data_IF_619493347702
#
_entry.id   IF_619493347702
#
_cell.length_a   1.000
_cell.length_b   1.000
_cell.length_c   1.000
_cell.angle_alpha   90.00
_cell.angle_beta   90.00
_cell.angle_gamma   90.00
#
_symmetry.space_group_name_H-M   'P 1'
#
loop_
_entity.id
_entity.type
_entity.pdbx_description
1 polymer ?
#
# COMPACT_ATOMS: atom_id res chain seq x y z
N UNK A 1 1.51 -24.81 -19.08
CA UNK A 1 2.07 -25.25 -20.69
C UNK A 1 3.14 -24.55 -20.81
N UNK A 2 4.45 -25.07 -21.31
CA UNK A 2 6.10 -24.45 -21.63
C UNK A 2 5.68 -23.41 -23.02
N UNK A 3 5.53 -21.71 -22.80
CA UNK A 3 5.79 -21.13 -24.10
C UNK A 3 7.55 -21.50 -24.39
N UNK A 4 8.07 -21.66 -25.64
CA UNK A 4 9.43 -21.35 -25.29
C UNK A 4 9.69 -20.25 -26.38
N UNK A 5 10.68 -19.62 -26.07
CA UNK A 5 11.37 -18.41 -26.83
C UNK A 5 11.69 -18.66 -28.14
N UNK A 6 11.47 -17.84 -28.57
CA UNK A 6 12.00 -17.84 -30.29
C UNK A 6 13.22 -16.72 -30.51
N UNK A 7 14.54 -17.29 -30.72
CA UNK A 7 15.68 -16.56 -30.72
C UNK A 7 15.80 -16.62 -32.87
N UNK A 8 15.38 -15.69 -32.77
CA UNK A 8 15.91 -15.29 -34.70
C UNK A 8 17.17 -14.47 -34.94
N UNK A 9 18.53 -14.77 -34.92
CA UNK A 9 19.47 -13.99 -35.57
C UNK A 9 19.21 -13.67 -36.67
N UNK A 10 19.64 -12.63 -37.54
CA UNK A 10 20.46 -12.37 -39.00
C UNK A 10 21.04 -11.72 -39.11
N UNK A 11 21.85 -12.76 -40.11
CA UNK A 11 23.51 -12.55 -40.20
C UNK A 11 23.49 -12.24 -42.08
N UNK A 12 24.36 -11.19 -41.48
CA UNK A 12 25.71 -10.72 -43.09
C UNK A 12 25.05 -10.32 -44.38
N UNK A 13 25.54 -9.09 -44.91
CA UNK A 13 25.94 -8.94 -46.08
C UNK A 13 26.73 -6.91 -46.17
N UNK A 14 27.43 -7.00 -45.81
CA UNK A 14 28.74 -6.58 -47.12
C UNK A 14 28.70 -5.74 -48.18
N UNK A 15 28.86 -4.87 -48.65
CA UNK A 15 30.37 -4.07 -47.97
C UNK A 15 30.19 -2.41 -48.80
N UNK A 16 31.13 -1.70 -48.36
CA UNK A 16 31.83 -0.93 -48.85
C UNK A 16 33.01 -0.42 -47.79
N UNK A 17 34.75 -0.09 -47.95
CA UNK A 17 35.49 0.48 -46.82
C UNK A 17 35.99 1.70 -46.92
N UNK A 18 34.99 2.97 -46.07
CA UNK A 18 35.87 4.19 -45.79
C UNK A 18 36.76 3.46 -44.49
N UNK A 19 37.74 3.59 -44.48
CA UNK A 19 38.94 3.48 -42.97
C UNK A 19 38.34 4.46 -41.93
N UNK A 20 37.29 4.81 -41.63
CA UNK A 20 37.38 4.92 -40.48
C UNK A 20 37.89 4.27 -38.97
N UNK A 21 38.52 4.81 -37.94
CA UNK A 21 38.12 3.90 -36.94
C UNK A 21 37.27 4.05 -36.16
N UNK A 22 36.09 2.22 -36.52
CA UNK A 22 34.98 1.70 -36.03
C UNK A 22 35.38 2.24 -34.36
N UNK A 23 34.53 3.07 -33.64
CA UNK A 23 34.64 2.86 -31.94
C UNK A 23 33.90 1.68 -31.93
N UNK A 24 33.66 0.84 -31.19
CA UNK A 24 32.70 -0.04 -31.01
C UNK A 24 31.75 0.71 -30.29
N UNK A 25 30.57 1.49 -30.65
CA UNK A 25 29.31 1.88 -30.23
C UNK A 25 28.21 0.74 -30.10
N UNK A 26 28.39 -0.36 -30.62
CA UNK A 26 27.32 -1.52 -30.49
C UNK A 26 27.01 -1.97 -29.04
N UNK A 27 28.05 -2.32 -28.18
CA UNK A 27 27.88 -2.59 -26.79
C UNK A 27 27.23 -1.50 -26.12
N UNK A 28 27.78 -0.05 -26.29
CA UNK A 28 26.97 0.63 -25.50
C UNK A 28 25.88 0.85 -25.92
N UNK A 29 24.87 0.76 -27.60
CA UNK A 29 24.13 1.06 -27.51
C UNK A 29 22.88 -0.55 -27.09
N UNK A 30 23.89 -1.77 -27.19
CA UNK A 30 23.66 -2.73 -26.35
C UNK A 30 23.22 -2.89 -24.88
N UNK A 31 23.83 -1.93 -24.04
CA UNK A 31 23.71 -1.96 -22.59
C UNK A 31 22.57 -0.80 -22.74
N UNK A 32 22.31 0.06 -23.66
CA UNK A 32 21.40 1.44 -23.13
C UNK A 32 20.24 0.77 -23.89
N UNK A 33 20.03 0.29 -24.52
CA UNK A 33 18.64 -1.32 -24.61
C UNK A 33 18.22 -2.02 -23.63
N UNK A 34 19.05 -2.81 -23.28
CA UNK A 34 18.82 -3.19 -21.52
C UNK A 34 18.04 -2.88 -20.81
N UNK A 35 19.20 -1.21 -20.13
CA UNK A 35 18.65 -0.37 -19.57
C UNK A 35 17.34 -0.13 -19.79
N UNK A 36 16.69 0.66 -20.92
CA UNK A 36 15.34 0.78 -21.45
C UNK A 36 14.15 -0.84 -21.27
N UNK A 37 14.96 -1.83 -21.54
CA UNK A 37 13.83 -3.22 -20.96
C UNK A 37 13.96 -3.08 -19.32
N UNK A 38 14.76 -3.04 -18.97
CA UNK A 38 15.05 -2.74 -17.17
C UNK A 38 13.89 -1.74 -16.79
N UNK A 39 14.12 -0.50 -17.28
CA UNK A 39 13.26 0.22 -16.79
C UNK A 39 11.94 0.21 -17.21
N UNK A 40 11.83 -0.58 -18.74
CA UNK A 40 9.69 -0.73 -18.59
C UNK A 40 9.98 -1.62 -17.85
N UNK A 41 10.28 -2.69 -17.67
CA UNK A 41 9.92 -4.04 -16.51
C UNK A 41 9.39 -3.37 -15.06
N UNK A 42 11.06 -2.12 -14.66
CA UNK A 42 10.31 -1.77 -13.54
C UNK A 42 9.28 -0.66 -13.72
N UNK A 43 8.57 0.05 -14.67
CA UNK A 43 7.81 0.75 -14.89
C UNK A 43 6.11 -0.67 -14.63
N UNK A 44 6.43 -1.46 -15.52
CA UNK A 44 5.48 -2.70 -15.32
C UNK A 44 4.91 -3.11 -14.21
N UNK A 45 6.37 -3.36 -13.30
CA UNK A 45 6.35 -4.14 -11.73
C UNK A 45 6.04 -3.15 -11.12
N UNK A 46 6.15 -1.32 -10.99
CA UNK A 46 5.28 -0.76 -10.22
C UNK A 46 4.13 -0.34 -11.04
N UNK A 47 3.57 -0.58 -12.33
CA UNK A 47 1.84 -0.96 -12.35
C UNK A 47 1.52 -1.83 -11.53
N UNK A 48 1.80 -2.95 -11.72
CA UNK A 48 1.86 -4.37 -11.10
C UNK A 48 1.59 -4.20 -9.42
N UNK A 49 2.22 -3.15 -8.61
CA UNK A 49 2.50 -3.50 -7.09
C UNK A 49 1.58 -2.48 -6.94
N UNK A 50 1.06 -0.90 -7.77
CA UNK A 50 -0.08 0.20 -7.14
C UNK A 50 -1.16 -0.77 -7.68
N UNK A 51 -1.90 -1.47 -8.91
CA UNK A 51 -2.94 -2.40 -9.01
C UNK A 51 -3.28 -3.04 -7.92
N UNK A 52 -1.81 -4.00 -7.29
CA UNK A 52 -2.12 -5.09 -6.22
C UNK A 52 -2.03 -4.39 -4.71
N UNK A 53 -1.68 -3.05 -4.51
CA UNK A 53 -2.32 -2.30 -3.06
C UNK A 53 -3.36 -1.55 -3.71
N UNK A 54 -4.19 -1.83 -4.58
CA UNK A 54 -5.17 -1.29 -4.76
C UNK A 54 -6.14 -2.84 -4.23
N UNK A 55 -5.54 -4.05 -4.90
CA UNK A 55 -6.33 -5.17 -4.22
C UNK A 55 -6.04 -5.11 -2.90
N UNK A 56 -5.29 -5.37 -2.58
CA UNK A 56 -4.84 -5.22 -0.87
C UNK A 56 -6.12 -4.37 -0.84
N UNK A 57 -5.85 -3.18 -1.16
CA UNK A 57 -6.79 -2.27 0.05
C UNK A 57 -8.00 -2.58 -0.38
N UNK A 58 -8.88 -2.82 -1.30
CA UNK A 58 -10.51 -3.30 -1.55
C UNK A 58 -10.52 -4.57 -0.61
N UNK A 59 -9.50 -5.90 -0.70
CA UNK A 59 -9.73 -6.72 0.41
C UNK A 59 -9.65 -6.73 2.00
N UNK A 60 -9.50 -5.39 2.26
CA UNK A 60 -8.98 -5.46 3.16
C UNK A 60 -10.55 -4.48 3.78
N UNK A 61 -10.72 -4.15 2.85
CA UNK A 61 -12.97 -3.53 3.25
C UNK A 61 -13.44 -4.65 2.84
N UNK A 62 -13.21 -6.08 2.56
CA UNK A 62 -13.47 -7.90 2.64
C UNK A 62 -12.94 -8.16 3.90
N UNK A 63 -12.56 -8.27 3.96
CA UNK A 63 -12.19 -8.43 5.60
C UNK A 63 -12.64 -7.70 6.47
N UNK A 64 -12.80 -6.52 6.72
CA UNK A 64 -13.52 -6.03 7.26
C UNK A 64 -14.95 -6.50 7.40
N UNK A 65 -15.57 -6.38 6.60
CA UNK A 65 -16.93 -7.31 6.54
C UNK A 65 -16.97 -8.72 6.89
N UNK A 66 -15.83 -9.41 6.64
CA UNK A 66 -16.15 -10.73 7.09
C UNK A 66 -15.88 -10.32 8.53
N UNK A 67 -15.57 -9.79 9.48
CA UNK A 67 -15.09 -9.36 10.54
C UNK A 67 -16.45 -9.11 11.23
N UNK A 68 -16.96 -8.34 10.77
CA UNK A 68 -18.30 -7.25 10.96
C UNK A 68 -19.23 -8.65 10.92
N UNK A 69 -19.64 -9.82 10.11
CA UNK A 69 -20.14 -10.87 9.48
C UNK A 69 -19.76 -11.53 11.28
N UNK A 70 -18.88 -12.52 11.32
CA UNK A 70 -18.27 -12.73 12.56
C UNK A 70 -18.45 -12.32 13.43
N UNK A 71 -18.27 -11.11 13.57
CA UNK A 71 -18.81 -10.50 15.23
C UNK A 71 -20.42 -10.49 15.51
N UNK A 72 -21.45 -10.38 14.38
CA UNK A 72 -22.96 -10.74 14.21
C UNK A 72 -23.02 -11.90 14.60
N UNK A 73 -22.36 -12.92 14.22
CA UNK A 73 -22.49 -14.15 14.32
C UNK A 73 -22.23 -14.65 15.82
N UNK A 74 -21.04 -14.33 16.67
CA UNK A 74 -20.80 -14.27 18.18
C UNK A 74 -21.89 -13.56 18.84
N UNK A 75 -22.53 -13.09 18.52
CA UNK A 75 -23.72 -12.57 19.23
C UNK A 75 -25.05 -13.29 19.51
N UNK A 76 -25.15 -13.51 17.67
CA UNK A 76 -26.51 -15.17 17.60
C UNK A 76 -26.12 -16.33 18.12
N UNK A 77 -24.71 -16.69 18.34
CA UNK A 77 -24.38 -18.05 19.32
C UNK A 77 -24.17 -17.76 20.32
N UNK A 78 -24.17 -16.15 20.97
CA UNK A 78 -24.40 -15.75 22.74
C UNK A 78 -25.72 -16.09 22.86
N UNK A 79 -26.52 -15.06 22.30
CA UNK A 79 -28.12 -15.24 22.48
C UNK A 79 -28.77 -16.58 22.08
N UNK A 80 -28.16 -17.63 20.95
CA UNK A 80 -28.68 -19.19 21.24
C UNK A 80 -28.36 -19.55 22.35
N UNK A 81 -26.82 -19.60 22.73
CA UNK A 81 -26.31 -20.20 23.31
C UNK A 81 -27.28 -20.30 24.97
N UNK A 82 -27.97 -18.68 25.01
CA UNK A 82 -28.53 -18.60 26.15
C UNK A 82 -29.41 -18.80 26.39
N UNK A 83 -30.58 -18.99 25.10
CA UNK A 83 -31.76 -19.99 25.06
C UNK A 83 -32.36 -20.81 25.41
N UNK A 84 -30.48 -22.01 24.76
CA UNK A 84 -30.27 -23.55 25.50
C UNK A 84 -30.32 -23.84 26.51
N UNK A 85 -29.31 -22.95 27.43
CA UNK A 85 -29.13 -22.77 28.63
C UNK A 85 -30.88 -22.83 29.57
N UNK A 86 -31.53 -21.96 29.11
CA UNK A 86 -32.48 -21.48 29.40
C UNK A 86 -33.67 -22.94 29.25
N UNK A 87 -33.72 -23.45 28.06
CA UNK A 87 -34.60 -24.25 27.74
C UNK A 87 -34.16 -25.84 28.59
N UNK A 88 -33.10 -25.88 28.71
CA UNK A 88 -32.20 -27.04 29.48
C UNK A 88 -33.13 -27.03 31.40
N UNK A 89 -32.35 -25.68 31.57
CA UNK A 89 -33.43 -25.56 33.29
C UNK A 89 -34.16 -25.18 33.38
N UNK A 90 -35.25 -25.24 32.21
CA UNK A 90 -37.09 -25.40 32.39
C UNK A 90 -36.94 -27.08 31.89
N UNK A 91 -36.53 -28.00 31.33
CA UNK A 91 -36.68 -29.03 31.14
C UNK A 91 -36.44 -29.67 32.71
N UNK A 92 -35.18 -29.27 33.35
CA UNK A 92 -34.80 -29.63 34.28
C UNK A 92 -35.71 -29.58 35.48
N UNK A 93 -35.79 -28.66 35.88
CA UNK A 93 -37.45 -28.11 36.73
C UNK A 93 -38.58 -29.00 36.35
N UNK A 94 -39.29 -29.04 35.21
CA UNK A 94 -39.83 -30.17 35.05
C UNK A 94 -39.89 -31.49 34.79
N UNK A 95 -39.04 -31.99 35.22
CA UNK A 95 -38.84 -32.92 35.28
C UNK A 95 -38.78 -33.54 36.75
N UNK A 96 -38.02 -32.44 37.24
CA UNK A 96 -38.55 -32.38 39.05
C UNK A 96 -39.77 -32.79 39.27
N UNK A 97 -40.69 -31.74 39.05
CA UNK A 97 -42.11 -31.53 39.51
C UNK A 97 -42.79 -33.04 38.73
N UNK A 98 -42.33 -32.70 37.47
CA UNK A 98 -43.05 -34.67 37.36
C UNK A 98 -43.11 -35.67 38.42
N UNK A 99 -41.62 -36.04 38.78
CA UNK A 99 -41.54 -36.60 39.66
C UNK A 99 -42.16 -36.65 41.07
N UNK A 100 -42.16 -35.42 41.43
CA UNK A 100 -42.58 -35.13 42.62
C UNK A 100 -44.29 -35.42 43.11
N UNK A 101 -44.55 -35.12 41.53
CA UNK A 101 -46.31 -35.50 41.27
C UNK A 101 -46.01 -37.03 41.31
N UNK A 102 -45.09 -37.78 40.48
CA UNK A 102 -45.35 -39.70 40.50
C UNK A 102 -45.16 -40.00 42.00
N UNK A 103 -44.43 -39.60 42.72
CA UNK A 103 -44.31 -39.94 44.34
C UNK A 103 -45.17 -39.64 44.79
N UNK A 104 -46.18 -38.42 44.98
CA UNK A 104 -47.68 -38.26 45.89
C UNK A 104 -48.85 -38.73 44.60
N UNK A 105 -48.92 -39.05 43.88
CA UNK A 105 -50.17 -40.21 43.05
C UNK A 105 -49.74 -41.25 43.19
N UNK A 106 -48.44 -42.24 43.62
CA UNK A 106 -48.02 -43.17 44.12
C UNK A 106 -48.83 -43.66 45.74
N UNK A 107 -48.38 -42.38 46.60
CA UNK A 107 -48.77 -42.40 48.07
C UNK A 107 -50.55 -42.62 47.98
N UNK A 108 -50.81 -41.23 47.19
CA UNK A 108 -52.76 -41.16 47.23
C UNK A 108 -53.05 -42.44 46.83
N UNK A 109 -52.88 -43.25 45.50
CA UNK A 109 -53.44 -44.39 45.03
C UNK A 109 -52.68 -45.63 46.52
N UNK A 110 -52.18 -45.50 46.97
CA UNK A 110 -51.53 -46.77 47.78
C UNK A 110 -53.00 -46.21 49.16
N UNK A 111 -53.45 -45.31 49.62
CA UNK A 111 -54.34 -45.06 50.65
C UNK A 111 -55.99 -45.53 50.19
N UNK A 112 -56.08 -45.17 48.70
CA UNK A 112 -57.46 -45.08 48.01
C UNK A 112 -57.19 -46.63 48.06
N UNK A 113 -56.06 -47.40 47.73
CA UNK A 113 -56.46 -48.82 47.58
C UNK A 113 -56.96 -49.60 48.55
N UNK A 114 -56.14 -48.91 49.62
CA UNK A 114 -56.47 -49.29 51.51
C UNK A 114 -57.88 -48.97 51.72
N UNK A 115 -57.93 -47.81 51.31
CA UNK A 115 -59.27 -47.35 51.81
C UNK A 115 -60.53 -48.32 50.98
N UNK A 116 -60.20 -48.33 50.39
CA UNK A 116 -61.37 -49.42 49.04
C UNK A 116 -61.19 -50.85 49.76
N UNK A 117 -60.24 -51.77 50.48
CA UNK A 117 -60.67 -53.16 51.11
C UNK A 117 -61.34 -52.70 52.32
N UNK A 118 -61.01 -51.15 52.87
CA UNK A 118 -61.99 -50.60 54.21
C UNK A 118 -63.45 -50.97 53.94
N UNK A 119 -63.68 -49.93 52.80
CA UNK A 119 -64.89 -49.88 52.93
C UNK A 119 -65.67 -51.30 51.90
N UNK A 120 -64.84 -52.24 51.72
CA UNK A 120 -64.78 -53.68 51.05
C UNK A 120 -65.81 -54.53 52.30
N UNK A 121 -64.94 -54.45 52.94
CA UNK A 121 -65.01 -55.20 53.96
C UNK A 121 -66.59 -54.46 55.08
N UNK A 122 -66.50 -53.23 55.05
CA UNK A 122 -67.57 -52.51 55.80
C UNK A 122 -68.91 -52.81 55.05
N UNK A 123 -68.81 -52.61 53.43
CA UNK A 123 -70.35 -53.24 53.12
C UNK A 123 -70.39 -54.59 53.05
N UNK A 124 -69.58 -55.39 53.32
CA UNK A 124 -69.94 -56.80 53.62
C UNK A 124 -70.38 -57.19 55.15
N UNK A 125 -69.77 -56.60 56.06
CA UNK A 125 -70.69 -56.60 57.26
C UNK A 125 -71.52 -56.44 57.62
N UNK A 126 -71.97 -54.94 56.81
CA UNK A 126 -73.62 -54.69 56.78
C UNK A 126 -74.87 -55.57 56.15
N UNK A 127 -73.81 -55.84 55.00
CA UNK A 127 -74.84 -56.79 54.33
C UNK A 127 -74.75 -58.27 54.67
N UNK A 128 -73.97 -58.98 55.33
CA UNK A 128 -74.27 -59.92 56.37
C UNK A 128 -74.79 -59.97 57.54
N UNK A 129 -75.35 -58.84 58.10
CA UNK A 129 -76.03 -58.22 59.31
C UNK A 129 -77.55 -58.76 58.96
N UNK A 130 -77.60 -57.67 57.71
CA UNK A 130 -79.42 -57.64 57.87
C UNK A 130 -79.93 -55.97 57.08
N UNK A 131 -78.52 -55.15 57.33
CA UNK A 131 -78.66 -54.18 56.23
C UNK A 131 -79.07 -52.71 56.93
N UNK A 132 -79.53 -52.22 56.56
CA UNK A 132 -79.98 -50.47 57.01
C UNK A 132 -81.19 -50.88 58.27
N UNK A 133 -81.98 -51.88 57.88
CA UNK A 133 -83.01 -52.19 59.23
C UNK A 133 -81.80 -52.58 60.52
N UNK A 134 -80.97 -53.19 60.83
CA UNK A 134 -80.88 -53.02 61.77
C UNK A 134 -80.25 -52.48 62.50
N UNK A 135 -79.76 -51.16 62.27
CA UNK A 135 -79.46 -49.56 62.91
C UNK A 135 -81.06 -49.42 63.60
N UNK A 136 -82.35 -49.49 63.17
CA UNK A 136 -83.55 -49.46 63.70
C UNK A 136 -83.86 -50.25 64.62
N UNK A 137 -83.05 -51.80 64.66
CA UNK A 137 -83.03 -52.83 65.44
C UNK A 137 -82.49 -52.60 66.96
N UNK A 138 -81.43 -51.97 66.26
CA UNK A 138 -80.56 -51.53 67.62
C UNK A 138 -81.03 -50.47 68.40
N UNK A 139 -82.08 -49.51 67.52
CA UNK A 139 -82.69 -48.68 68.57
C UNK A 139 -84.03 -49.30 68.90
N UNK A 140 -84.67 -49.54 68.83
CA UNK A 140 -85.92 -50.32 69.06
C UNK A 140 -85.56 -51.45 70.04
N UNK A 141 -84.19 -52.12 70.09
CA UNK A 141 -83.83 -53.15 71.22
C UNK A 141 -83.66 -51.94 72.38
N UNK A 142 -83.48 -51.09 72.75
CA UNK A 142 -83.19 -50.18 74.01
C UNK A 142 -83.84 -50.58 75.10
N UNK A 143 -83.05 -50.63 76.41
CA UNK A 143 -83.96 -50.87 77.40
C UNK A 143 -84.56 -49.90 78.38
N UNK A 144 -83.91 -48.79 77.95
CA UNK A 144 -84.55 -47.48 78.29
C UNK A 144 -84.31 -46.05 77.92
N UNK A 145 -84.71 -45.29 77.91
CA UNK A 145 -84.50 -43.86 77.15
C UNK A 145 -82.83 -43.57 76.88
N UNK A 146 -82.35 -44.04 78.31
CA UNK A 146 -80.36 -43.34 78.41
C UNK A 146 -80.24 -44.35 77.37
N UNK A 147 -80.33 -46.15 77.39
CA UNK A 147 -79.71 -46.83 76.42
C UNK A 147 -79.73 -46.17 75.51
N UNK A 148 -80.89 -45.48 75.58
CA UNK A 148 -81.74 -44.94 73.58
C UNK A 148 -81.26 -44.01 73.17
N UNK A 149 -80.48 -42.99 73.87
CA UNK A 149 -79.72 -41.84 73.72
C UNK A 149 -78.04 -42.35 73.42
N UNK A 150 -77.80 -43.24 74.35
CA UNK A 150 -76.50 -43.79 74.35
C UNK A 150 -76.14 -44.23 72.99
N UNK A 151 -77.18 -45.29 72.52
CA UNK A 151 -77.13 -46.09 71.35
C UNK A 151 -77.44 -45.30 69.86
N UNK A 152 -78.56 -44.39 70.29
CA UNK A 152 -78.55 -43.10 69.08
C UNK A 152 -77.06 -42.46 68.59
N UNK A 153 -76.70 -41.97 69.30
CA UNK A 153 -74.95 -41.21 69.47
C UNK A 153 -74.38 -42.15 69.27
N UNK A 154 -74.07 -43.31 69.46
CA UNK A 154 -73.33 -44.02 68.83
C UNK A 154 -73.93 -44.55 67.43
N UNK A 155 -74.40 -45.05 67.18
CA UNK A 155 -75.33 -45.22 65.77
C UNK A 155 -74.78 -44.07 64.86
N UNK A 156 -75.43 -42.68 65.06
CA UNK A 156 -75.36 -41.63 64.86
C UNK A 156 -73.26 -41.39 64.13
N UNK A 157 -72.52 -41.32 64.69
CA UNK A 157 -71.24 -40.98 64.86
C UNK A 157 -70.79 -42.37 64.13
N UNK A 158 -71.48 -43.73 63.64
CA UNK A 158 -70.62 -44.81 62.86
C UNK A 158 -71.09 -43.93 61.70
N UNK A 159 -72.29 -43.91 61.76
CA UNK A 159 -72.78 -43.35 59.86
C UNK A 159 -72.27 -42.28 59.84
N UNK A 160 -71.99 -41.43 60.59
CA UNK A 160 -71.14 -39.94 60.21
C UNK A 160 -69.28 -40.23 60.07
N UNK A 161 -68.36 -41.59 60.25
CA UNK A 161 -67.54 -41.81 60.19
C UNK A 161 -67.69 -42.65 59.04
N UNK A 162 -68.74 -43.34 58.48
CA UNK A 162 -68.47 -43.82 57.20
C UNK A 162 -68.81 -42.64 55.89
N UNK A 163 -70.14 -42.00 56.48
CA UNK A 163 -70.26 -41.10 55.09
C UNK A 163 -68.86 -40.21 54.74
N UNK A 164 -67.80 -39.62 56.31
CA UNK A 164 -66.82 -39.08 56.00
C UNK A 164 -65.30 -40.04 55.45
N UNK A 165 -65.37 -41.51 55.47
CA UNK A 165 -64.99 -42.37 54.81
C UNK A 165 -64.71 -42.44 53.26
N UNK A 166 -66.43 -42.75 52.93
CA UNK A 166 -66.76 -41.80 51.78
C UNK A 166 -66.58 -41.06 50.88
N UNK A 167 -66.37 -39.57 51.44
CA UNK A 167 -65.93 -38.36 50.90
C UNK A 167 -65.02 -38.23 50.80
N UNK A 168 -64.22 -38.44 52.19
CA UNK A 168 -62.33 -38.74 51.57
C UNK A 168 -62.01 -39.16 50.44
N UNK A 169 -63.22 -40.32 50.33
CA UNK A 169 -62.51 -41.58 49.00
C UNK A 169 -62.89 -40.78 47.94
N UNK A 170 -63.51 -40.25 47.60
CA UNK A 170 -63.92 -39.30 46.40
C UNK A 170 -63.28 -38.13 46.38
N UNK A 171 -62.91 -37.54 47.27
CA UNK A 171 -62.04 -36.42 46.86
C UNK A 171 -60.72 -36.78 46.65
N UNK A 172 -60.24 -37.98 47.10
CA UNK A 172 -58.78 -38.41 47.03
C UNK A 172 -58.78 -39.17 45.58
N UNK A 173 -59.82 -39.30 44.88
CA UNK A 173 -60.37 -40.67 43.76
C UNK A 173 -59.54 -38.80 42.40
N UNK A 174 -60.88 -37.84 42.65
CA UNK A 174 -60.61 -36.32 41.87
C UNK A 174 -59.17 -35.71 42.15
N UNK A 175 -58.20 -35.82 43.01
CA UNK A 175 -57.13 -35.71 43.68
C UNK A 175 -56.10 -36.10 42.60
N UNK A 176 -56.40 -37.62 42.82
CA UNK A 176 -55.47 -38.82 41.81
C UNK A 176 -55.46 -38.69 40.27
N UNK A 177 -56.72 -37.94 39.56
CA UNK A 177 -57.28 -37.51 38.52
C UNK A 177 -56.70 -36.59 37.94
N UNK A 178 -56.90 -35.55 38.77
CA UNK A 178 -56.52 -34.19 38.36
C UNK A 178 -54.86 -34.10 38.61
N UNK A 179 -53.97 -34.82 39.47
CA UNK A 179 -52.93 -35.00 39.43
C UNK A 179 -52.04 -35.98 38.16
N UNK A 180 -52.72 -37.10 37.63
CA UNK A 180 -52.46 -37.28 36.46
C UNK A 180 -52.69 -36.79 35.15
N UNK A 181 -54.04 -35.96 35.09
CA UNK A 181 -53.63 -35.04 34.04
C UNK A 181 -52.70 -33.61 34.15
N UNK A 182 -52.31 -33.42 35.16
CA UNK A 182 -51.57 -32.59 35.49
C UNK A 182 -49.82 -33.06 35.07
N UNK A 183 -49.32 -34.46 35.33
CA UNK A 183 -48.37 -34.92 34.96
C UNK A 183 -48.80 -35.33 33.12
N UNK A 184 -49.83 -35.57 32.51
CA UNK A 184 -49.75 -35.49 31.20
C UNK A 184 -49.56 -34.26 30.14
N UNK A 185 -50.17 -33.42 31.14
CA UNK A 185 -50.01 -31.75 30.59
C UNK A 185 -48.21 -31.63 30.87
N UNK A 186 -47.80 -31.67 31.85
CA UNK A 186 -46.35 -31.49 31.61
C UNK A 186 -45.43 -32.26 30.96
N UNK A 187 -45.51 -33.85 30.64
CA UNK A 187 -44.96 -34.45 30.05
C UNK A 187 -44.55 -33.81 28.50
N UNK A 188 -46.62 -33.41 27.92
CA UNK A 188 -46.36 -32.83 26.58
C UNK A 188 -45.58 -31.31 26.44
N UNK A 189 -45.76 -30.62 27.38
CA UNK A 189 -44.77 -30.06 27.46
C UNK A 189 -43.10 -29.73 27.75
N UNK A 190 -42.75 -31.12 28.20
CA UNK A 190 -41.56 -31.28 28.23
C UNK A 190 -41.08 -31.81 26.75
N UNK A 191 -41.63 -32.48 26.09
CA UNK A 191 -41.26 -32.86 24.68
C UNK A 191 -41.39 -31.84 23.24
N UNK A 192 -42.42 -30.77 23.74
CA UNK A 192 -41.71 -29.69 23.00
C UNK A 192 -41.03 -29.32 23.23
N UNK A 193 -40.45 -28.90 24.78
CA UNK A 193 -39.19 -28.27 24.82
C UNK A 193 -38.20 -29.17 24.27
N UNK A 194 -38.09 -30.52 24.76
CA UNK A 194 -37.14 -31.13 23.87
C UNK A 194 -37.07 -30.82 22.62
N UNK A 195 -37.94 -31.28 21.69
CA UNK A 195 -38.18 -30.52 19.98
C UNK A 195 -37.82 -28.74 19.64
N UNK A 196 -37.84 -28.25 20.97
CA UNK A 196 -37.21 -27.03 20.73
C UNK A 196 -35.78 -26.72 21.15
N UNK A 197 -35.43 -27.40 22.06
CA UNK A 197 -34.19 -27.57 22.34
C UNK A 197 -33.11 -28.64 21.43
N UNK A 198 -33.32 -29.17 20.45
CA UNK A 198 -32.83 -29.83 19.30
C UNK A 198 -32.76 -28.92 18.04
N UNK A 199 -33.75 -28.49 18.31
CA UNK A 199 -33.82 -26.93 16.92
C UNK A 199 -32.65 -25.92 17.61
N UNK A 200 -32.63 -25.57 18.37
CA UNK A 200 -31.44 -24.46 19.49
C UNK A 200 -30.23 -25.24 18.92
N UNK A 201 -29.84 -26.40 19.13
CA UNK A 201 -28.86 -27.17 18.98
C UNK A 201 -28.33 -26.82 17.76
N UNK A 202 -28.92 -27.25 16.87
CA UNK A 202 -28.79 -27.67 15.56
C UNK A 202 -28.26 -26.39 14.99
N UNK A 203 -29.28 -25.37 15.33
CA UNK A 203 -28.83 -23.94 14.86
C UNK A 203 -27.64 -23.31 15.46
N UNK A 204 -27.13 -23.44 16.50
CA UNK A 204 -26.12 -23.27 17.16
C UNK A 204 -24.78 -23.92 16.53
N UNK A 205 -25.06 -25.42 15.95
CA UNK A 205 -23.85 -25.83 15.48
C UNK A 205 -23.72 -25.67 14.07
N UNK A 206 -24.66 -24.76 13.15
CA UNK A 206 -24.60 -23.98 12.05
C UNK A 206 -23.94 -22.76 12.16
N UNK A 207 -24.47 -22.12 13.47
CA UNK A 207 -23.69 -20.72 13.59
C UNK A 207 -22.23 -21.04 13.73
N UNK A 208 -21.68 -21.69 14.31
CA UNK A 208 -20.62 -22.27 14.51
C UNK A 208 -19.74 -22.87 13.32
N UNK A 209 -20.50 -23.62 12.57
CA UNK A 209 -19.66 -24.74 11.52
C UNK A 209 -19.62 -22.62 10.20
N UNK A 210 -20.35 -21.88 10.19
CA UNK A 210 -19.91 -20.80 9.61
C UNK A 210 -19.09 -19.94 9.98
N UNK A 211 -19.38 -19.60 11.34
CA UNK A 211 -18.39 -18.90 11.67
C UNK A 211 -16.46 -19.47 11.55
N UNK A 212 -16.49 -21.09 11.69
CA UNK A 212 -15.28 -21.62 11.63
C UNK A 212 -14.85 -21.58 10.42
N UNK A 213 -15.37 -21.68 9.14
CA UNK A 213 -15.93 -21.23 7.72
C UNK A 213 -15.55 -19.51 7.52
N UNK A 214 -15.95 -18.85 7.88
CA UNK A 214 -15.69 -17.13 7.73
C UNK A 214 -14.25 -16.71 7.99
N UNK A 215 -14.11 -17.43 9.74
CA UNK A 215 -12.19 -17.43 10.63
C UNK A 215 -11.44 -18.11 9.83
N UNK A 216 -11.76 -19.24 8.75
CA UNK A 216 -10.67 -19.97 7.70
C UNK A 216 -10.54 -19.38 6.48
N UNK A 217 -11.52 -19.13 6.19
CA UNK A 217 -11.45 -18.04 4.87
C UNK A 217 -10.46 -16.69 5.08
N UNK A 218 -11.08 -15.61 6.04
CA UNK A 218 -10.75 -14.65 6.56
C UNK A 218 -8.81 -14.99 6.52
N UNK A 219 -8.65 -15.98 7.34
CA UNK A 219 -7.09 -16.86 7.08
C UNK A 219 -6.66 -16.57 6.26
N UNK A 220 -7.30 -17.68 5.47
CA UNK A 220 -6.62 -17.96 4.06
C UNK A 220 -6.14 -16.64 3.24
N UNK A 221 -7.15 -16.09 2.92
CA UNK A 221 -7.34 -14.32 2.42
C UNK A 221 -5.72 -13.73 2.82
N UNK A 222 -5.79 -13.31 3.90
CA UNK A 222 -4.57 -12.92 4.42
C UNK A 222 -3.53 -13.41 4.34
N UNK A 223 -3.33 -14.81 4.47
CA UNK A 223 -1.92 -15.71 4.21
C UNK A 223 -1.73 -15.15 2.04
N UNK A 224 -2.57 -15.00 1.73
CA UNK A 224 -2.40 -14.93 -0.10
C UNK A 224 -2.07 -13.63 -0.38
N UNK A 225 -2.27 -12.72 0.43
CA UNK A 225 -2.39 -11.32 0.32
C UNK A 225 -0.68 -10.88 0.74
N UNK A 226 -0.64 -11.56 1.71
CA UNK A 226 0.78 -11.19 2.26
C UNK A 226 2.06 -11.78 1.54
N UNK A 227 1.71 -13.11 1.06
CA UNK A 227 2.35 -13.54 0.06
C UNK A 227 2.86 -13.54 -1.55
N UNK A 228 1.07 -12.64 -1.89
CA UNK A 228 1.74 -11.77 -3.04
C UNK A 228 2.08 -10.33 -3.09
N UNK A 229 2.03 -10.10 -1.64
CA UNK A 229 3.18 -8.68 -1.57
C UNK A 229 4.38 -9.04 -1.32
N UNK A 230 4.76 -10.34 -0.99
CA UNK A 230 6.57 -10.17 -1.07
C UNK A 230 6.73 -10.64 -2.23
N UNK A 231 6.31 -11.42 -2.63
CA UNK A 231 7.01 -11.86 -3.92
C UNK A 231 6.96 -10.44 -5.12
N UNK A 232 6.23 -9.67 -4.67
CA UNK A 232 6.14 -8.53 -5.90
C UNK A 232 7.15 -7.04 -5.30
N UNK A 233 7.50 -7.52 -4.05
CA UNK A 233 8.65 -6.66 -2.89
C UNK A 233 9.88 -7.44 -3.83
N UNK A 234 9.95 -9.03 -3.33
CA UNK A 234 11.48 -9.24 -4.27
C UNK A 234 11.92 -8.99 -5.74
N UNK A 235 10.37 -9.40 -6.36
CA UNK A 235 10.98 -9.13 -7.64
C UNK A 235 11.04 -7.10 -8.18
N UNK A 236 10.91 -6.59 -7.13
CA UNK A 236 11.32 -4.92 -7.36
C UNK A 236 12.41 -4.74 -6.69
N UNK A 237 12.91 -5.93 -6.02
CA UNK A 237 14.52 -5.78 -5.48
C UNK A 237 15.30 -6.36 -6.54
N UNK A 238 15.04 -7.52 -6.89
CA UNK A 238 16.15 -7.87 -7.98
C UNK A 238 15.98 -6.90 -9.29
N UNK A 239 15.00 -6.06 -9.13
CA UNK A 239 14.69 -5.35 -10.83
C UNK A 239 16.08 -3.84 -10.61
N UNK A 240 16.12 -3.45 -9.37
CA UNK A 240 16.68 -2.74 -8.88
C UNK A 240 18.44 -2.53 -8.91
N UNK A 241 18.97 -4.01 -8.20
CA UNK A 241 20.02 -4.56 -8.00
C UNK A 241 20.65 -4.75 -9.61
N UNK A 242 19.79 -5.20 -10.36
CA UNK A 242 20.46 -5.19 -11.75
C UNK A 242 20.51 -3.76 -12.93
N UNK A 243 19.39 -2.85 -12.39
CA UNK A 243 19.54 -1.57 -12.97
C UNK A 243 20.59 -1.31 -11.90
N UNK A 244 20.81 -1.32 -11.12
CA UNK A 244 22.17 -0.38 -10.41
C UNK A 244 23.96 -0.89 -11.02
N UNK A 245 23.68 -2.21 -10.77
CA UNK A 245 24.83 -2.94 -12.40
C UNK A 245 25.03 -2.34 -13.40
N UNK A 246 23.95 -2.30 -13.88
CA UNK A 246 24.25 -2.12 -15.74
C UNK A 246 24.05 -0.41 -15.89
N UNK A 247 23.74 0.41 -14.76
CA UNK A 247 24.49 1.80 -15.08
C UNK A 247 25.93 1.72 -14.63
N UNK A 248 26.07 0.91 -13.55
CA UNK A 248 27.61 0.98 -13.44
C UNK A 248 28.50 0.22 -14.60
N UNK A 249 27.55 -0.04 -15.16
CA UNK A 249 28.56 -0.75 -16.91
C UNK A 249 28.54 0.26 -18.51
N UNK A 250 27.07 0.78 -18.08
CA UNK A 250 27.07 1.83 -18.96
C UNK A 250 28.09 2.78 -18.49
N UNK A 251 28.16 3.52 -17.81
CA UNK A 251 29.39 4.23 -16.84
C UNK A 251 31.03 4.20 -17.94
N UNK A 252 31.28 2.90 -17.40
CA UNK A 252 32.48 2.65 -17.30
C UNK A 252 32.57 2.53 -18.96
N UNK A 253 31.69 1.75 -19.91
CA UNK A 253 31.82 1.79 -21.06
C UNK A 253 31.61 3.30 -21.97
N UNK A 254 30.34 4.28 -20.93
CA UNK A 254 30.72 5.64 -21.43
C UNK A 254 32.08 6.79 -21.47
N UNK A 255 32.61 6.07 -19.64
CA UNK A 255 34.50 6.41 -19.54
C UNK A 255 34.92 6.01 -20.78
N UNK A 256 35.28 4.76 -21.09
CA UNK A 256 36.30 4.06 -22.20
C UNK A 256 36.15 4.43 -23.56
N UNK A 257 34.71 5.00 -23.83
CA UNK A 257 34.54 6.04 -24.74
C UNK A 257 35.23 7.34 -24.97
N UNK A 258 35.17 8.17 -23.84
CA UNK A 258 35.42 9.23 -23.48
C UNK A 258 36.78 9.15 -23.94
N UNK A 259 37.65 8.10 -23.28
CA UNK A 259 39.06 8.10 -23.15
C UNK A 259 39.68 7.50 -24.75
N UNK A 260 38.96 7.00 -25.46
CA UNK A 260 39.08 6.75 -26.79
C UNK A 260 39.30 8.26 -27.65
N UNK A 261 38.15 8.63 -27.46
CA UNK A 261 37.52 9.84 -28.18
C UNK A 261 38.98 11.22 -27.85
N UNK A 262 39.45 11.22 -26.68
CA UNK A 262 40.46 11.87 -26.16
C UNK A 262 41.86 11.65 -26.49
N UNK A 263 41.96 10.49 -26.99
CA UNK A 263 43.36 9.73 -27.48
C UNK A 263 43.38 10.12 -28.91
N UNK A 264 42.14 9.87 -29.56
CA UNK A 264 42.06 10.47 -31.50
C UNK A 264 41.85 11.91 -31.26
N UNK A 265 41.46 12.88 -30.44
CA UNK A 265 41.94 14.39 -30.52
C UNK A 265 42.78 14.94 -30.38
N UNK A 266 43.94 14.27 -29.47
CA UNK A 266 45.17 14.02 -29.21
C UNK A 266 46.14 14.19 -30.11
N UNK A 267 45.56 12.65 -30.67
CA UNK A 267 46.54 12.45 -31.86
C UNK A 267 45.97 13.16 -33.50
N UNK A 268 44.79 13.72 -33.38
CA UNK A 268 44.68 14.47 -34.74
C UNK A 268 45.51 16.07 -34.17
N UNK A 269 45.41 16.63 -33.07
CA UNK A 269 46.48 17.79 -32.68
C UNK A 269 47.83 17.59 -33.13
N UNK A 270 48.10 16.32 -32.89
CA UNK A 270 49.92 16.02 -33.07
C UNK A 270 49.95 15.69 -34.47
N UNK A 271 49.49 15.11 -35.14
CA UNK A 271 49.22 15.60 -36.59
C UNK A 271 48.84 16.80 -37.17
N UNK A 272 47.96 17.45 -36.95
CA UNK A 272 47.81 18.86 -37.81
C UNK A 272 48.56 19.86 -37.04
N UNK A 273 49.48 19.34 -36.01
CA UNK A 273 50.66 20.20 -35.93
C UNK A 273 52.23 19.85 -36.32
N UNK A 274 52.50 18.74 -36.66
CA UNK A 274 53.50 17.78 -37.68
C UNK A 274 52.97 19.04 -38.93
N UNK A 275 52.05 18.91 -39.63
CA UNK A 275 51.14 19.03 -41.11
C UNK A 275 51.40 20.44 -41.03
N UNK A 276 51.29 21.56 -39.96
CA UNK A 276 51.54 23.14 -39.69
C UNK A 276 53.30 22.89 -39.47
N UNK A 277 53.62 22.71 -38.89
CA UNK A 277 55.82 23.11 -39.47
C UNK A 277 56.21 22.35 -40.45
N UNK A 278 55.49 21.32 -40.67
CA UNK A 278 55.92 20.75 -42.29
C UNK A 278 55.34 22.11 -43.47
N UNK A 279 54.40 22.39 -43.07
CA UNK A 279 53.98 23.50 -44.19
C UNK A 279 54.98 25.18 -43.82
N UNK A 280 55.51 25.40 -42.20
CA UNK A 280 56.19 26.42 -42.52
C UNK A 280 57.26 26.02 -42.73
N UNK A 281 57.76 25.03 -42.74
CA UNK A 281 58.69 24.86 -43.15
C UNK A 281 59.08 25.05 -44.74
N UNK A 282 58.31 24.85 -45.05
CA UNK A 282 57.97 25.01 -47.05
C UNK A 282 57.84 26.24 -47.05
N UNK A 283 57.33 26.89 -46.36
CA UNK A 283 57.06 28.18 -46.05
C UNK A 283 58.52 29.13 -46.33
N UNK A 284 59.22 28.63 -45.42
CA UNK A 284 60.54 29.26 -44.86
C UNK A 284 61.41 28.82 -46.00
N UNK A 285 61.68 27.77 -46.73
CA UNK A 285 62.06 27.34 -47.60
C UNK A 285 61.86 28.12 -48.98
N UNK A 286 60.76 28.23 -49.17
CA UNK A 286 60.20 29.50 -50.49
C UNK A 286 60.59 30.62 -50.26
N UNK A 287 60.71 31.08 -48.96
CA UNK A 287 60.94 32.62 -48.83
C UNK A 287 62.42 32.66 -48.77
N UNK A 288 63.15 31.65 -48.10
CA UNK A 288 64.47 32.15 -48.55
C UNK A 288 64.80 31.95 -49.74
N UNK A 289 63.88 31.09 -50.32
CA UNK A 289 64.55 31.12 -51.76
C UNK A 289 64.00 32.08 -52.69
N UNK A 290 63.17 32.96 -52.72
CA UNK A 290 62.31 34.27 -53.12
C UNK A 290 63.34 35.65 -52.20
N UNK A 291 63.96 35.17 -51.31
CA UNK A 291 65.01 36.49 -50.96
C UNK A 291 66.91 35.63 -51.49
N UNK A 292 66.74 34.69 -52.01
CA UNK A 292 68.12 34.73 -52.65
C UNK A 292 67.40 34.99 -54.15
N UNK A 293 66.64 34.73 -54.79
CA UNK A 293 66.34 35.56 -56.42
C UNK A 293 66.35 37.13 -55.88
N UNK A 294 65.60 37.75 -54.85
CA UNK A 294 65.64 38.76 -54.83
C UNK A 294 67.12 39.58 -54.50
N UNK A 295 67.78 38.80 -53.65
CA UNK A 295 69.43 38.98 -53.75
C UNK A 295 70.62 39.13 -54.60
N UNK A 296 69.80 38.32 -55.64
CA UNK A 296 70.53 38.37 -56.86
C UNK A 296 70.05 39.73 -57.93
N UNK A 297 68.80 39.99 -57.78
CA UNK A 297 68.01 41.20 -58.32
C UNK A 297 68.78 42.16 -57.87
N UNK A 298 68.72 42.36 -56.69
CA UNK A 298 69.23 43.41 -56.14
C UNK A 298 70.79 43.51 -56.03
N UNK A 299 71.73 42.65 -56.30
CA UNK A 299 72.98 42.71 -57.40
C UNK A 299 73.37 43.45 -58.27
N UNK A 300 72.19 42.74 -59.61
CA UNK A 300 71.96 43.04 -60.60
C UNK A 300 71.73 44.78 -60.59
N UNK A 301 70.68 44.77 -60.03
CA UNK A 301 70.16 46.53 -59.73
C UNK A 301 71.62 47.28 -59.35
N UNK A 302 72.36 46.65 -58.32
CA UNK A 302 73.27 47.65 -57.70
C UNK A 302 74.32 47.39 -58.68
N UNK A 303 74.03 46.82 -59.73
CA UNK A 303 75.13 46.87 -61.14
C UNK A 303 74.50 48.24 -62.21
N UNK A 304 73.18 48.26 -61.93
CA UNK A 304 72.76 49.19 -62.83
C UNK A 304 72.08 50.88 -62.38
N UNK A 305 72.25 50.80 -60.93
CA UNK A 305 71.82 52.00 -60.13
C UNK A 305 73.08 52.50 -59.36
N UNK A 306 74.40 52.90 -60.61
CA UNK A 306 74.60 54.17 -60.32
C UNK A 306 74.40 55.24 -60.93
N UNK A 307 73.11 55.57 -60.95
CA UNK A 307 72.52 56.36 -61.94
C UNK A 307 70.99 57.14 -61.25
N UNK A 308 70.76 57.94 -60.59
CA UNK A 308 69.69 58.94 -60.47
C UNK A 308 68.94 58.42 -59.18
N UNK A 309 68.64 59.54 -58.15
CA UNK A 309 68.17 60.06 -57.51
C UNK A 309 66.32 60.11 -57.71
N UNK A 310 65.08 60.80 -57.43
CA UNK A 310 65.38 61.21 -55.77
C UNK A 310 64.03 61.13 -55.41
N UNK A 311 63.27 61.07 -53.97
CA UNK A 311 62.20 61.54 -53.31
C UNK A 311 60.86 60.20 -53.42
N UNK A 312 59.90 60.28 -53.15
CA UNK A 312 59.16 61.01 -51.92
C UNK A 312 58.08 59.88 -50.90
N UNK A 313 57.66 60.61 -49.67
CA UNK A 313 56.35 60.27 -49.16
C UNK A 313 55.58 60.06 -49.54
N UNK A 314 54.30 59.76 -48.75
CA UNK A 314 53.37 59.32 -48.15
C UNK A 314 52.29 59.20 -47.75
N UNK A 315 51.79 58.89 -46.30
CA UNK A 315 50.61 58.59 -45.55
C UNK A 315 49.83 57.90 -46.65
N UNK A 316 48.11 57.56 -45.97
CA UNK A 316 47.40 57.78 -44.55
C UNK A 316 46.57 56.68 -44.27
N UNK A 317 45.69 56.31 -43.51
CA UNK A 317 44.39 56.13 -42.71
C UNK A 317 43.01 56.50 -43.97
N UNK A 318 42.11 56.30 -44.08
CA UNK A 318 41.00 56.18 -42.35
C UNK A 318 39.99 55.16 -42.94
N UNK A 319 39.11 55.24 -42.02
CA UNK A 319 37.83 54.36 -41.60
C UNK A 319 36.58 54.60 -42.62
N UNK A 320 35.42 54.16 -42.14
CA UNK A 320 34.99 53.46 -40.75
C UNK A 320 33.93 51.86 -41.05
N UNK A 321 32.66 51.91 -40.95
CA UNK A 321 31.52 52.80 -40.36
C UNK A 321 30.80 51.70 -39.63
N UNK A 322 29.89 52.47 -39.00
CA UNK A 322 28.62 51.50 -38.51
C UNK A 322 27.66 50.02 -38.75
N UNK A 323 26.94 49.77 -38.03
CA UNK A 323 26.43 49.72 -36.80
C UNK A 323 25.29 48.61 -36.44
N UNK A 324 24.16 48.19 -35.65
CA UNK A 324 23.62 48.43 -34.32
C UNK A 324 23.09 47.64 -33.45
N UNK A 325 22.61 47.56 -32.23
CA UNK A 325 22.33 47.04 -31.12
C UNK A 325 20.57 46.95 -31.88
N UNK A 326 19.10 46.46 -31.14
CA UNK A 326 18.35 46.57 -30.26
C UNK A 326 18.60 46.23 -28.60
N UNK A 327 17.71 46.85 -27.57
CA UNK A 327 17.67 46.63 -26.07
C UNK A 327 17.49 44.49 -25.58
N UNK A 328 17.95 44.56 -24.59
CA UNK A 328 18.15 43.37 -23.71
C UNK A 328 16.82 43.96 -22.38
N UNK A 329 16.31 43.03 -21.70
CA UNK A 329 15.37 42.91 -20.79
C UNK A 329 15.97 42.26 -19.80
N UNK A 330 15.89 43.04 -18.84
CA UNK A 330 16.65 43.47 -17.41
C UNK A 330 17.02 41.82 -16.78
N UNK A 331 17.87 41.12 -17.19
CA UNK A 331 18.70 39.40 -16.17
C UNK A 331 19.23 40.22 -14.95
N UNK A 332 18.73 39.28 -13.82
CA UNK A 332 19.71 39.98 -12.47
C UNK A 332 21.34 39.73 -12.44
N UNK A 333 21.73 40.77 -11.71
CA UNK A 333 23.14 40.97 -11.81
C UNK A 333 24.26 40.20 -12.01
N UNK A 334 24.52 39.87 -12.48
CA UNK A 334 26.03 38.56 -12.75
C UNK A 334 27.33 38.77 -11.27
N UNK A 335 26.87 37.83 -10.58
CA UNK A 335 27.47 37.72 -9.10
C UNK A 335 29.43 37.48 -9.38
N UNK A 336 30.30 38.47 -9.58
CA UNK A 336 31.82 38.16 -9.85
C UNK A 336 31.84 37.08 -9.33
N UNK A 337 31.91 35.74 -9.21
CA UNK A 337 32.98 35.29 -8.49
C UNK A 337 32.56 33.58 -8.19
N UNK A 338 31.40 33.33 -8.61
CA UNK A 338 30.69 31.94 -8.85
C UNK A 338 30.38 31.34 -10.06
N UNK A 339 30.30 30.36 -10.80
CA UNK A 339 30.28 29.64 -11.81
C UNK A 339 28.74 29.58 -11.73
N UNK A 340 27.65 29.61 -10.97
CA UNK A 340 26.82 29.45 -10.93
C UNK A 340 25.85 30.94 -10.70
N UNK A 341 24.62 31.21 -11.23
CA UNK A 341 23.67 32.13 -10.66
C UNK A 341 22.60 31.41 -9.85
N UNK A 342 22.24 32.52 -9.11
CA UNK A 342 20.59 31.91 -8.02
C UNK A 342 19.59 31.19 -9.06
N UNK A 343 18.99 30.45 -9.18
CA UNK A 343 17.46 30.09 -10.45
C UNK A 343 16.62 30.09 -10.46
N UNK A 344 16.46 31.66 -9.06
CA UNK A 344 15.53 31.56 -9.10
C UNK A 344 15.19 33.00 -8.31
N UNK A 345 14.23 34.23 -7.81
CA UNK A 345 13.70 35.02 -6.46
C UNK A 345 12.57 34.04 -6.29
N UNK A 346 12.96 34.80 -4.54
CA UNK A 346 12.00 33.64 -3.77
C UNK A 346 13.25 33.61 -2.49
N UNK A 347 12.20 33.29 -1.30
CA UNK A 347 12.55 33.04 -0.14
C UNK A 347 13.32 32.06 0.58
N UNK A 348 14.21 31.16 1.11
CA UNK A 348 14.52 30.49 1.08
C UNK A 348 14.20 29.46 2.53
N UNK A 349 13.71 28.71 2.44
CA UNK A 349 12.52 27.98 3.07
C UNK A 349 13.61 26.36 4.03
N UNK A 350 13.93 25.75 3.37
CA UNK A 350 14.95 25.30 3.55
C UNK A 350 16.36 25.04 3.06
N UNK A 351 17.36 24.48 3.91
CA UNK A 351 18.86 24.03 3.46
C UNK A 351 19.23 22.86 3.04
N UNK A 352 19.91 22.54 2.53
CA UNK A 352 20.29 21.36 1.96
C UNK A 352 21.04 20.88 3.80
N UNK A 353 20.93 19.67 3.75
CA UNK A 353 21.27 18.76 4.47
C UNK A 353 20.18 18.27 5.19
N UNK A 354 20.57 17.61 6.76
CA UNK A 354 19.29 16.97 7.54
C UNK A 354 18.23 18.49 8.32
N UNK A 355 17.21 17.94 8.16
CA UNK A 355 15.87 18.67 8.47
C UNK A 355 15.01 17.42 9.31
N UNK A 356 13.85 18.46 9.96
CA UNK A 356 12.61 17.91 11.10
C UNK A 356 11.53 18.66 10.38
N UNK A 357 10.40 18.19 9.54
CA UNK A 357 9.05 19.00 9.05
C UNK A 357 7.76 18.72 9.76
N UNK A 358 7.93 18.13 10.89
CA UNK A 358 6.92 17.66 11.61
C UNK A 358 6.86 15.61 11.68
N UNK A 359 7.20 15.52 10.78
CA UNK A 359 7.45 13.51 10.38
C UNK A 359 8.75 13.15 11.20
N UNK A 360 9.59 13.90 11.82
CA UNK A 360 10.78 13.32 12.01
C UNK A 360 11.85 13.81 11.54
N UNK A 361 13.05 12.61 11.53
CA UNK A 361 14.07 13.73 10.83
C UNK A 361 14.89 13.09 9.10
N UNK A 362 14.54 13.57 8.44
CA UNK A 362 14.93 13.66 6.52
C UNK A 362 15.74 14.37 6.70
N UNK A 363 16.78 13.32 5.56
CA UNK A 363 17.85 14.42 4.74
C UNK A 363 17.41 14.86 3.64
N UNK A 364 17.51 16.51 3.02
CA UNK A 364 17.26 17.20 1.89
C UNK A 364 18.81 17.06 1.34
N UNK A 365 18.50 16.99 -0.16
CA UNK A 365 19.80 17.30 -1.33
C UNK A 365 19.59 18.20 -1.66
N UNK A 366 18.76 19.07 -1.53
CA UNK A 366 18.89 20.34 -2.72
C UNK A 366 18.35 21.63 -1.07
N UNK A 367 18.11 22.58 -1.73
CA UNK A 367 17.55 23.60 -0.91
C UNK A 367 16.41 24.19 -1.64
N UNK A 368 15.59 24.70 -0.61
CA UNK A 368 13.94 25.17 -0.94
C UNK A 368 13.92 26.72 -1.28
N UNK A 369 13.65 27.06 -2.07
CA UNK A 369 13.54 28.43 -2.43
C UNK A 369 11.46 29.05 -2.87
N UNK A 370 10.83 29.45 -1.79
CA UNK A 370 9.36 29.95 -1.90
C UNK A 370 9.35 30.73 -2.83
N UNK A 371 8.39 30.90 -3.60
CA UNK A 371 7.78 32.16 -4.20
C UNK A 371 6.32 32.00 -4.56
N UNK A 372 5.31 32.56 -5.12
CA UNK A 372 4.30 32.65 -6.03
C UNK A 372 4.48 31.47 -7.32
N UNK A 373 2.97 30.51 -7.83
CA UNK A 373 2.93 29.95 -8.76
C UNK A 373 3.20 30.70 -9.79
N UNK A 374 4.25 30.02 -10.48
CA UNK A 374 4.55 30.32 -12.29
C UNK A 374 5.83 31.59 -11.90
N UNK A 375 6.24 31.74 -10.76
CA UNK A 375 7.66 32.61 -10.49
C UNK A 375 8.45 32.04 -11.44
N UNK A 376 9.41 32.67 -12.26
CA UNK A 376 9.89 32.00 -13.35
C UNK A 376 11.79 31.70 -12.62
N UNK A 377 11.58 30.41 -13.46
CA UNK A 377 12.72 29.77 -13.05
C UNK A 377 14.05 29.61 -14.29
N UNK A 378 15.09 29.50 -14.11
CA UNK A 378 16.43 30.32 -14.79
C UNK A 378 17.26 28.91 -14.90
N UNK A 379 18.01 28.40 -15.67
CA UNK A 379 19.04 27.84 -15.83
C UNK A 379 20.52 28.55 -15.06
N UNK A 380 20.98 27.86 -13.86
CA UNK A 380 21.78 28.03 -12.90
C UNK A 380 23.18 28.69 -13.56
N UNK A 381 23.81 27.73 -15.23
CA UNK A 381 24.78 27.89 -15.68
C UNK A 381 24.20 27.34 -17.30
N UNK A 382 25.19 27.45 -17.85
CA UNK A 382 25.39 27.11 -19.36
C UNK A 382 25.47 25.35 -19.58
N UNK A 383 24.86 24.73 -19.99
CA UNK A 383 24.68 23.07 -20.19
C UNK A 383 23.32 22.51 -21.16
N UNK A 384 23.28 21.07 -21.15
CA UNK A 384 22.15 20.72 -21.58
C UNK A 384 21.54 20.10 -20.46
N UNK A 385 20.15 19.79 -21.19
CA UNK A 385 19.22 19.33 -20.68
C UNK A 385 19.18 18.15 -20.23
N UNK A 386 19.52 17.17 -19.50
CA UNK A 386 19.42 15.65 -19.18
C UNK A 386 18.32 14.66 -19.03
N UNK A 387 17.86 15.84 -18.19
CA UNK A 387 16.12 15.33 -17.83
C UNK A 387 14.82 16.78 -17.43
N UNK A 388 13.70 16.48 -18.56
CA UNK A 388 12.68 17.24 -18.63
C UNK A 388 11.23 16.41 -18.38
N UNK A 389 10.99 15.98 -17.07
CA UNK A 389 9.75 15.66 -17.39
C UNK A 389 9.41 15.67 -15.86
N UNK A 390 8.16 14.25 -15.42
CA UNK A 390 7.78 13.77 -14.20
C UNK A 390 9.26 13.05 -13.47
N UNK A 391 9.84 13.39 -11.85
CA UNK A 391 10.34 12.57 -11.31
C UNK A 391 10.57 12.21 -10.28
N UNK A 392 9.37 11.24 -9.66
CA UNK A 392 8.65 10.87 -8.86
C UNK A 392 8.92 12.27 -7.40
N UNK A 393 9.69 11.88 -6.37
CA UNK A 393 8.96 12.66 -5.40
C UNK A 393 9.45 14.41 -5.59
N UNK A 394 9.94 15.23 -6.67
CA UNK A 394 10.54 16.10 -6.77
C UNK A 394 8.89 16.52 -8.06
N UNK A 395 8.29 15.85 -8.52
CA UNK A 395 6.90 15.96 -9.18
C UNK A 395 7.82 16.57 -10.97
N UNK A 396 7.06 17.45 -11.19
CA UNK A 396 7.89 17.90 -13.03
C UNK A 396 9.23 18.44 -12.09
N UNK A 397 10.44 17.58 -12.85
CA UNK A 397 11.76 18.31 -13.06
C UNK A 397 12.16 18.97 -14.27
N UNK A 398 13.46 19.90 -14.16
CA UNK A 398 14.04 19.74 -15.56
C UNK A 398 15.86 19.22 -14.55
N UNK A 399 16.25 18.62 -15.22
CA UNK A 399 18.02 18.20 -14.96
C UNK A 399 18.98 18.97 -15.93
N UNK A 400 20.08 19.74 -15.56
CA UNK A 400 20.83 20.18 -16.20
C UNK A 400 21.75 19.94 -16.18
N UNK A 401 23.13 19.27 -16.84
CA UNK A 401 24.20 18.70 -16.62
C UNK A 401 25.45 19.83 -17.67
N UNK A 402 26.12 20.10 -16.83
CA UNK A 402 27.35 21.50 -16.97
C UNK A 402 28.56 21.33 -17.08
N UNK A 403 29.48 22.00 -18.11
CA UNK A 403 30.75 21.56 -17.91
C UNK A 403 31.64 23.00 -17.36
N UNK A 404 31.94 22.78 -16.21
CA UNK A 404 32.95 23.88 -15.62
C UNK A 404 34.38 24.22 -15.26
N UNK A 405 35.08 24.96 -15.91
CA UNK A 405 36.26 24.30 -15.98
C UNK A 405 36.94 23.19 -16.39
N UNK A 406 36.05 21.97 -16.82
CA UNK A 406 36.45 20.93 -17.07
C UNK A 406 36.13 20.14 -16.52
N UNK A 407 34.59 20.61 -15.42
CA UNK A 407 34.61 19.72 -14.45
C UNK A 407 33.32 19.65 -14.68
N UNK A 408 32.81 18.39 -14.74
CA UNK A 408 30.91 17.80 -14.91
C UNK A 408 30.52 18.27 -13.39
N UNK A 409 29.07 19.37 -13.26
CA UNK A 409 28.36 19.47 -12.74
C UNK A 409 27.19 19.35 -13.31
N UNK A 410 25.97 18.86 -12.43
CA UNK A 410 24.56 18.67 -12.56
C UNK A 410 23.55 19.44 -11.60
N UNK A 411 23.04 19.98 -12.18
CA UNK A 411 21.76 21.05 -11.25
C UNK A 411 20.61 20.63 -11.76
N UNK A 412 19.25 20.19 -10.34
CA UNK A 412 18.02 20.03 -10.29
C UNK A 412 17.32 21.09 -10.05
N UNK A 413 15.97 21.14 -10.86
CA UNK A 413 14.93 21.97 -9.85
C UNK A 413 13.54 21.08 -10.24
N UNK A 414 13.46 20.75 -8.88
CA UNK A 414 12.19 20.26 -8.83
C UNK A 414 10.41 20.78 -8.57
N UNK A 415 10.12 20.61 -7.97
CA UNK A 415 8.11 20.88 -7.62
C UNK A 415 7.42 21.85 -9.13
N UNK A 416 8.11 21.77 -10.34
CA UNK A 416 7.49 22.61 -11.20
C UNK A 416 6.30 22.92 -11.61
N UNK A 417 5.50 23.86 -12.06
CA UNK A 417 4.35 24.04 -12.78
C UNK A 417 4.13 23.93 -13.81
N UNK A 418 5.69 24.39 -14.82
CA UNK A 418 5.95 24.24 -15.91
C UNK A 418 7.07 23.83 -16.65
N UNK A 419 7.25 23.43 -17.78
CA UNK A 419 8.70 22.68 -18.21
C UNK A 419 8.76 23.93 -19.70
N UNK A 420 9.58 24.37 -19.80
CA UNK A 420 10.02 25.49 -21.22
C UNK A 420 11.06 24.87 -21.67
N UNK A 421 11.91 23.75 -21.80
CA UNK A 421 13.07 23.18 -22.07
C UNK A 421 12.39 21.72 -22.18
N UNK A 422 13.53 20.59 -22.88
CA UNK A 422 12.99 19.79 -23.60
C UNK A 422 14.15 18.62 -23.27
N UNK A 423 14.37 17.43 -23.37
CA UNK A 423 15.76 16.62 -23.15
C UNK A 423 16.62 17.27 -24.75
N UNK A 424 17.94 16.86 -23.98
CA UNK A 424 19.05 16.92 -25.11
C UNK A 424 19.10 18.74 -25.81
N UNK A 425 17.95 19.50 -25.02
CA UNK A 425 18.16 21.21 -25.01
C UNK A 425 19.82 21.47 -24.96
N UNK A 426 20.28 21.88 -25.57
CA UNK A 426 21.25 23.30 -25.02
C UNK A 426 20.66 24.33 -24.17
N UNK A 427 21.22 24.73 -23.03
CA UNK A 427 20.47 25.78 -22.57
C UNK A 427 21.98 26.81 -22.28
N UNK A 428 21.47 28.15 -22.28
CA UNK A 428 22.43 29.16 -21.64
C UNK A 428 22.27 29.60 -19.99
N UNK A 429 23.13 30.11 -19.26
CA UNK A 429 22.97 30.71 -17.92
C UNK A 429 21.96 31.58 -17.86
N UNK A 430 21.11 32.07 -16.94
CA UNK A 430 19.92 33.16 -17.02
C UNK A 430 18.54 32.77 -17.97
N UNK A 431 18.77 31.84 -18.78
CA UNK A 431 17.89 31.47 -19.83
C UNK A 431 16.40 30.67 -18.78
N UNK A 432 15.08 31.41 -19.11
CA UNK A 432 13.93 30.68 -18.35
C UNK A 432 13.57 29.23 -18.71
N UNK A 433 13.69 28.15 -17.87
CA UNK A 433 13.18 26.93 -18.22
C UNK A 433 12.30 26.31 -17.66
N UNK A 434 11.37 27.44 -16.96
CA UNK A 434 10.03 27.24 -16.63
C UNK A 434 9.32 28.09 -15.51
N UNK A 435 8.45 27.40 -15.08
CA UNK A 435 7.75 28.01 -13.84
C UNK A 435 7.81 27.40 -12.62
N UNK A 436 7.91 27.82 -11.45
CA UNK A 436 7.85 27.44 -9.68
C UNK A 436 6.85 26.98 -9.70
N UNK A 437 6.22 25.99 -8.82
CA UNK A 437 5.27 24.92 -8.60
C UNK A 437 4.81 24.29 -7.46
N UNK A 438 4.26 23.29 -7.25
CA UNK A 438 3.80 22.61 -6.00
C UNK A 438 3.67 21.35 -6.52
N UNK A 439 4.40 20.64 -7.25
CA UNK A 439 3.96 18.97 -8.34
C UNK A 439 5.08 18.18 -7.21
N UNK A 440 4.60 17.20 -7.05
CA UNK A 440 5.32 15.90 -6.49
C UNK A 440 4.90 15.87 -5.39
N UNK A 441 5.91 15.52 -4.50
CA UNK A 441 5.93 15.49 -2.77
C UNK A 441 6.36 17.06 -2.08
N UNK A 442 4.93 18.12 -2.41
CA UNK A 442 5.66 19.01 -1.57
C UNK A 442 4.23 19.93 -1.09
N UNK A 443 4.64 20.64 0.31
CA UNK A 443 3.73 20.81 0.69
C UNK A 443 3.13 22.92 0.22
N UNK A 444 3.63 23.13 -0.59
CA UNK A 444 3.55 24.72 -1.10
C UNK A 444 4.42 25.12 -2.12
N UNK A 445 3.86 26.10 -2.97
CA UNK A 445 4.65 26.71 -3.65
C UNK A 445 6.10 27.02 -3.58
N UNK A 446 7.08 26.33 -3.75
CA UNK A 446 8.39 26.69 -4.34
C UNK A 446 9.25 26.24 -5.22
N UNK A 447 10.61 26.04 -5.29
CA UNK A 447 11.48 25.45 -6.55
C UNK A 447 12.58 24.71 -5.06
N UNK A 448 12.42 23.47 -5.43
CA UNK A 448 13.22 22.54 -4.86
C UNK A 448 14.30 22.44 -6.08
N UNK A 449 15.90 22.72 -5.26
CA UNK A 449 16.91 23.22 -6.14
C UNK A 449 18.24 22.07 -5.49
N UNK A 450 19.21 21.43 -5.99
CA UNK A 450 20.08 20.90 -6.07
C UNK A 450 21.29 21.07 -6.99
N UNK A 451 22.49 21.01 -6.45
CA UNK A 451 24.16 21.08 -7.47
C UNK A 451 24.36 20.03 -6.93
N UNK A 452 25.15 18.88 -8.06
CA UNK A 452 25.77 18.13 -8.34
C UNK A 452 27.14 17.79 -8.74
N UNK A 453 28.45 16.74 -8.18
CA UNK A 453 29.68 17.09 -8.55
C UNK A 453 29.91 15.76 -9.14
N UNK A 454 29.85 16.09 -10.76
CA UNK A 454 29.35 14.52 -11.46
C UNK A 454 28.10 15.10 -11.95
N UNK A 455 27.67 13.66 -12.65
CA UNK A 455 26.64 13.45 -13.41
C UNK A 455 25.58 12.91 -12.43
N UNK A 456 24.41 13.39 -12.23
CA UNK A 456 23.39 13.56 -11.30
C UNK A 456 23.14 11.87 -11.49
N UNK A 457 23.14 11.23 -9.96
CA UNK A 457 22.63 10.41 -9.68
C UNK A 457 21.27 10.05 -8.70
N UNK A 458 20.54 9.01 -8.95
CA UNK A 458 19.40 8.70 -8.44
C UNK A 458 19.12 8.69 -6.40
N UNK A 459 20.14 8.46 -6.43
CA UNK A 459 20.59 8.61 -5.13
C UNK A 459 20.98 9.99 -4.14
N UNK A 460 20.93 11.25 -4.96
CA UNK A 460 21.59 12.24 -4.61
C UNK A 460 23.11 12.42 -3.98
N UNK A 461 23.73 10.92 -4.06
CA UNK A 461 24.62 10.62 -2.80
C UNK A 461 25.97 11.74 -3.27
N UNK A 462 25.85 12.65 -4.77
CA UNK A 462 26.93 13.67 -5.25
C UNK A 462 26.39 15.00 -4.62
N UNK A 463 25.54 15.32 -4.46
CA UNK A 463 25.03 16.60 -3.97
C UNK A 463 25.91 17.53 -3.28
N UNK A 464 25.43 18.66 -3.18
CA UNK A 464 26.59 19.16 -2.37
C UNK A 464 25.84 20.51 -2.10
N UNK A 465 25.86 21.34 -1.14
CA UNK A 465 25.51 22.59 -0.67
C UNK A 465 25.17 23.60 -1.59
N UNK A 466 23.73 23.77 -2.49
CA UNK A 466 23.81 24.93 -3.55
C UNK A 466 24.32 26.03 -2.85
N UNK A 467 24.65 26.65 -1.69
CA UNK A 467 25.03 28.13 -0.93
C UNK A 467 26.26 28.22 -1.47
N UNK A 468 27.05 27.24 -1.33
CA UNK A 468 28.39 27.31 -1.75
C UNK A 468 28.83 27.56 -3.20
N UNK A 469 27.60 27.65 -3.87
CA UNK A 469 27.98 27.34 -5.13
C UNK A 469 26.92 28.76 -6.32
N UNK A 470 25.82 29.46 -5.51
CA UNK A 470 25.20 30.22 -5.95
C UNK A 470 25.62 31.70 -5.07
N UNK A 471 25.87 32.53 -6.26
CA UNK A 471 25.77 34.24 -5.51
C UNK A 471 24.13 34.36 -4.68
N UNK A 472 24.54 35.09 -3.45
CA UNK A 472 23.75 35.42 -2.86
C UNK A 472 22.81 36.06 -3.14
#
# INVERSE_FOLDING_TARGET
MRKQWLLTGLSSILAFSILMPTVNADKLSELEQEKQEIEQKQNDLNKGINNKANEISKNQSALEKIMEEIQSLDKQIQETTSKVAVVEGEIEQTTAEIKDLQDSIAKLKKKIDERTELLKERARAIQMSGGSVDYIDVLLGAEDFVDFIDRFSAVNTLIEADREIMRTQEEDKELLANQKAQVETKLAKQEERRAELEKLRNELNGQKAEQDGLAKDLKAEQQRLAAEKSDLEQQRSEALDVSADLENQITKEQERLAEVARKAEEERKRKLAQERKAAAEQAAKKKAQAQKVQAQKAQEQKAEKSAESVESSSKSTESAVLASEPEAQATPAVSSGSPFIRPTTGRVTSNFGWRDIGDGPEFTSGMDIANGVGTAITAAADGYVSHAGVMGGLGNAVVITHSVNGQTFTTVYGHMSALNVSEGQKVTQGQRIGGMGSTGRSTGSHLHFEIHIGIWNGSSSNAVDPRNYIGS
#
